data_IF_390576826258
#
_entry.id   IF_390576826258
#
_cell.length_a   1.000
_cell.length_b   1.000
_cell.length_c   1.000
_cell.angle_alpha   90.00
_cell.angle_beta   90.00
_cell.angle_gamma   90.00
#
_symmetry.space_group_name_H-M   'P 1'
#
loop_
_entity.id
_entity.type
_entity.pdbx_description
1 polymer ?
#
# COMPACT_ATOMS: atom_id res chain seq x y z
N UNK A 1 -26.10 -6.51 21.82
CA UNK A 1 -26.59 -7.97 21.63
C UNK A 1 -25.71 -8.80 20.86
N UNK A 2 -26.11 -8.66 19.63
CA UNK A 2 -25.72 -9.09 18.47
C UNK A 2 -24.45 -9.91 18.33
N UNK A 3 -23.58 -9.15 18.57
CA UNK A 3 -21.94 -9.44 19.03
C UNK A 3 -21.47 -10.44 19.82
N UNK A 4 -22.28 -9.90 21.09
CA UNK A 4 -22.40 -10.46 22.80
C UNK A 4 -22.90 -12.30 22.26
N UNK A 5 -24.24 -12.52 21.74
CA UNK A 5 -24.37 -13.56 21.58
C UNK A 5 -24.17 -14.67 20.44
N UNK A 6 -23.38 -14.25 19.40
CA UNK A 6 -23.09 -14.77 18.37
C UNK A 6 -21.63 -15.24 18.83
N UNK A 7 -21.42 -16.54 18.53
CA UNK A 7 -20.23 -17.48 18.67
C UNK A 7 -20.11 -18.49 17.65
N UNK A 8 -19.13 -18.16 16.59
CA UNK A 8 -18.18 -17.42 16.89
C UNK A 8 -18.54 -15.94 16.23
N UNK A 9 -17.74 -14.62 16.73
CA UNK A 9 -18.02 -13.57 16.04
C UNK A 9 -16.38 -13.13 15.49
N UNK A 10 -16.59 -13.14 14.08
CA UNK A 10 -14.80 -12.23 13.93
C UNK A 10 -15.22 -10.34 14.04
N UNK A 11 -14.62 -9.89 14.44
CA UNK A 11 -14.44 -8.03 14.16
C UNK A 11 -13.13 -7.72 13.58
N UNK A 12 -13.78 -6.70 12.31
CA UNK A 12 -12.57 -6.38 11.95
C UNK A 12 -12.59 -4.68 11.95
N UNK A 13 -11.87 -4.19 12.06
CA UNK A 13 -11.79 -2.62 11.01
C UNK A 13 -11.10 -2.55 10.23
N UNK A 14 -11.14 -1.46 9.14
CA UNK A 14 -10.49 -0.56 8.26
C UNK A 14 -9.26 0.30 9.17
N UNK A 15 -8.57 0.88 8.28
CA UNK A 15 -7.85 2.12 9.10
C UNK A 15 -8.54 3.40 9.07
N UNK A 16 -9.57 3.55 9.05
CA UNK A 16 -10.44 4.57 8.99
C UNK A 16 -10.76 5.07 10.53
N UNK A 17 -11.07 3.92 11.41
CA UNK A 17 -11.22 4.57 12.63
C UNK A 17 -9.97 5.54 13.89
N UNK A 18 -8.79 4.89 13.66
CA UNK A 18 -7.79 5.52 14.05
C UNK A 18 -7.23 6.84 13.05
N UNK A 19 -7.50 7.29 12.18
CA UNK A 19 -7.35 8.55 11.24
C UNK A 19 -7.87 9.99 11.48
N UNK A 20 -8.02 9.87 13.26
CA UNK A 20 -8.60 11.33 13.49
C UNK A 20 -8.23 11.26 14.63
N UNK A 21 -8.41 12.78 15.03
CA UNK A 21 -8.00 13.15 16.45
C UNK A 21 -8.06 12.03 17.55
N UNK A 22 -7.77 11.74 18.97
CA UNK A 22 -7.85 10.43 19.41
C UNK A 22 -8.29 9.10 18.75
N UNK A 23 -7.92 8.96 17.84
CA UNK A 23 -8.64 7.90 17.08
C UNK A 23 -8.00 5.95 17.44
N UNK A 24 -6.82 6.36 18.21
CA UNK A 24 -6.28 5.53 18.58
C UNK A 24 -6.93 4.84 20.40
N UNK A 25 -7.93 5.70 20.59
CA UNK A 25 -8.58 4.97 21.45
C UNK A 25 -10.31 4.56 21.19
N UNK A 26 -10.58 5.05 19.66
CA UNK A 26 -11.78 4.03 19.12
C UNK A 26 -11.27 2.77 18.55
N UNK A 27 -9.73 2.18 17.96
CA UNK A 27 -9.01 1.11 17.63
C UNK A 27 -9.08 0.16 18.76
N UNK A 28 -8.75 0.82 20.20
CA UNK A 28 -8.48 0.21 21.32
C UNK A 28 -10.02 -0.49 21.83
N UNK A 29 -11.16 0.27 21.92
CA UNK A 29 -12.56 -0.06 22.10
C UNK A 29 -12.89 -1.23 20.99
N UNK A 30 -12.58 -1.04 19.27
CA UNK A 30 -12.79 -2.05 19.03
C UNK A 30 -12.29 -2.87 19.31
N UNK A 31 -11.07 -3.13 19.46
CA UNK A 31 -10.12 -4.88 20.18
C UNK A 31 -10.36 -4.68 21.53
N UNK A 32 -11.44 -4.58 22.13
CA UNK A 32 -11.82 -4.86 22.82
C UNK A 32 -13.25 -5.59 22.56
N UNK A 33 -13.51 -5.56 21.88
CA UNK A 33 -15.27 -6.20 21.55
C UNK A 33 -14.91 -7.32 21.50
N UNK A 34 -13.88 -7.86 20.53
CA UNK A 34 -13.47 -9.54 20.89
C UNK A 34 -13.32 -10.21 21.99
N UNK A 35 -12.61 -9.97 22.92
CA UNK A 35 -12.03 -10.08 24.32
C UNK A 35 -13.39 -10.08 24.85
N UNK A 36 -13.95 -9.02 25.27
CA UNK A 36 -14.95 -9.02 26.21
C UNK A 36 -16.00 -9.98 26.27
N UNK A 37 -16.09 -10.55 24.65
CA UNK A 37 -17.04 -11.40 24.08
C UNK A 37 -16.89 -12.98 24.20
N UNK A 38 -15.83 -13.02 24.37
CA UNK A 38 -15.08 -14.05 24.23
C UNK A 38 -14.40 -14.91 23.26
N UNK A 39 -14.64 -13.77 22.13
CA UNK A 39 -14.42 -14.32 20.89
C UNK A 39 -12.81 -14.35 19.99
N UNK A 40 -11.77 -14.02 21.39
CA UNK A 40 -10.46 -14.02 20.87
C UNK A 40 -9.96 -15.59 20.67
N UNK A 41 -9.38 -16.27 19.83
CA UNK A 41 -8.78 -17.77 19.83
C UNK A 41 -9.40 -18.88 19.96
N UNK A 42 -10.81 -18.64 19.32
CA UNK A 42 -11.86 -19.40 18.96
C UNK A 42 -11.87 -19.45 17.03
N UNK A 43 -12.29 -21.05 16.94
CA UNK A 43 -12.31 -20.84 15.68
C UNK A 43 -13.09 -20.37 14.72
N UNK A 44 -12.97 -19.84 13.90
CA UNK A 44 -13.92 -18.59 13.21
C UNK A 44 -14.20 -16.96 13.89
N UNK A 45 -13.41 -17.01 15.35
CA UNK A 45 -13.43 -15.44 15.80
C UNK A 45 -12.02 -15.12 15.41
N UNK A 46 -11.14 -14.45 16.67
CA UNK A 46 -10.00 -13.23 16.23
C UNK A 46 -9.14 -13.70 16.69
N UNK A 47 -7.84 -14.27 16.08
CA UNK A 47 -6.35 -13.95 16.99
C UNK A 47 -6.05 -13.29 17.45
N UNK A 48 -6.27 -11.89 17.72
CA UNK A 48 -6.29 -10.89 18.47
C UNK A 48 -4.58 -9.54 17.90
N UNK A 49 -4.35 -10.77 16.39
CA UNK A 49 -3.28 -10.15 15.80
C UNK A 49 -3.48 -9.04 14.92
N UNK A 50 -2.85 -8.31 14.88
CA UNK A 50 -3.37 -6.60 13.63
C UNK A 50 -2.74 -7.56 12.10
N UNK A 51 -1.43 -7.99 12.10
CA UNK A 51 -1.21 -8.74 10.79
C UNK A 51 -0.95 -9.58 11.35
N UNK A 52 0.02 -10.38 9.72
CA UNK A 52 -0.01 -11.79 10.17
C UNK A 52 1.64 -11.62 10.96
N UNK A 53 1.54 -12.67 11.69
CA UNK A 53 2.87 -12.90 12.90
C UNK A 53 3.73 -14.54 12.14
N UNK A 54 3.19 -14.80 10.96
CA UNK A 54 4.46 -15.99 10.55
C UNK A 54 3.97 -15.33 8.62
N UNK A 55 5.19 -14.30 8.85
CA UNK A 55 4.74 -13.84 7.10
C UNK A 55 6.48 -14.53 6.24
N UNK A 56 5.95 -15.03 5.06
CA UNK A 56 7.16 -14.51 3.87
C UNK A 56 7.39 -13.31 3.67
N UNK A 57 8.88 -12.83 4.20
CA UNK A 57 8.97 -11.31 3.66
C UNK A 57 9.93 -11.46 2.09
N UNK A 58 9.41 -10.57 1.51
CA UNK A 58 9.45 -10.25 0.08
C UNK A 58 10.32 -9.46 -0.22
N UNK A 59 11.54 -9.72 -0.77
CA UNK A 59 12.58 -8.78 -1.94
C UNK A 59 12.19 -8.20 -2.33
N UNK A 60 12.61 -6.77 -2.41
CA UNK A 60 12.43 -5.34 -2.98
C UNK A 60 13.40 -5.19 -4.05
N UNK A 61 12.79 -4.13 -5.21
CA UNK A 61 13.65 -3.40 -5.73
C UNK A 61 14.74 -2.35 -5.30
N UNK A 62 15.70 -2.20 -5.60
CA UNK A 62 16.71 -1.51 -4.23
C UNK A 62 15.75 0.21 -4.61
N UNK A 63 16.05 0.70 -3.38
CA UNK A 63 15.76 2.37 -3.66
C UNK A 63 16.97 3.00 -3.55
N UNK A 64 17.57 3.87 -4.33
CA UNK A 64 18.37 5.02 -4.31
C UNK A 64 17.88 5.90 -3.44
N UNK A 65 19.30 6.33 -2.84
CA UNK A 65 19.14 7.70 -2.07
C UNK A 65 18.37 9.19 -2.46
N UNK A 66 17.30 9.57 -2.04
CA UNK A 66 16.05 10.18 -2.35
C UNK A 66 17.16 11.72 -2.40
N UNK A 67 17.36 12.64 -2.92
CA UNK A 67 18.57 13.72 -3.30
C UNK A 67 17.03 14.22 -2.20
N UNK A 68 15.97 14.49 -3.02
CA UNK A 68 15.08 15.54 -1.75
C UNK A 68 14.54 15.05 -0.34
N UNK A 69 14.95 16.23 0.43
CA UNK A 69 14.66 15.87 1.41
C UNK A 69 13.57 17.16 1.92
N UNK A 70 12.67 17.89 1.26
CA UNK A 70 12.07 18.62 1.79
C UNK A 70 10.29 17.46 1.70
N UNK A 71 9.40 17.76 2.71
CA UNK A 71 8.67 16.49 2.82
C UNK A 71 7.66 17.86 3.61
N UNK A 72 6.44 17.64 3.29
CA UNK A 72 5.21 18.11 3.26
C UNK A 72 4.01 16.97 3.80
N UNK A 73 2.66 17.35 4.63
CA UNK A 73 1.91 15.99 5.36
C UNK A 73 1.31 15.90 3.47
N UNK A 74 0.96 15.19 3.58
CA UNK A 74 -0.15 14.28 2.75
C UNK A 74 -1.69 14.92 2.37
N UNK A 75 -1.87 15.69 3.62
CA UNK A 75 -3.10 16.98 3.58
C UNK A 75 -3.03 17.89 2.89
N UNK A 76 -1.61 18.54 3.04
CA UNK A 76 -1.57 19.71 2.61
C UNK A 76 -0.85 20.39 1.42
N UNK A 77 -0.72 19.07 0.06
CA UNK A 77 -0.45 19.21 -1.09
C UNK A 77 -1.12 20.50 -1.83
N UNK A 78 -2.52 20.50 -1.60
CA UNK A 78 -3.67 21.61 -2.25
C UNK A 78 -3.47 23.32 -1.87
N UNK A 79 -2.61 22.86 -0.41
CA UNK A 79 -2.11 24.09 0.06
C UNK A 79 -0.96 24.75 -0.02
N UNK A 80 0.27 23.44 -0.61
CA UNK A 80 1.12 23.92 -1.43
C UNK A 80 1.65 24.03 -2.62
N UNK A 81 0.61 24.15 -3.71
CA UNK A 81 -0.16 24.22 -5.02
C UNK A 81 -0.43 25.86 -5.03
N UNK A 82 -1.21 26.23 -3.54
CA UNK A 82 -1.93 27.98 -3.86
C UNK A 82 -1.00 28.57 -3.14
N UNK A 83 -0.22 28.26 -1.65
CA UNK A 83 0.74 29.17 -1.23
C UNK A 83 2.18 28.75 -1.13
N UNK A 84 2.63 27.64 -1.67
CA UNK A 84 3.61 27.03 -1.27
C UNK A 84 5.50 27.88 -0.61
N UNK A 85 5.24 28.65 -1.63
CA UNK A 85 6.38 29.34 -0.63
C UNK A 85 6.23 30.35 0.82
N UNK A 86 4.63 30.15 1.00
CA UNK A 86 4.19 30.92 2.26
C UNK A 86 4.38 29.59 3.64
N UNK A 87 4.83 28.57 3.34
CA UNK A 87 4.22 27.61 3.82
C UNK A 87 5.52 27.22 4.70
N UNK A 88 5.61 26.87 6.12
CA UNK A 88 6.74 26.90 6.85
C UNK A 88 6.84 25.80 7.79
N UNK A 89 8.19 25.34 8.33
CA UNK A 89 8.02 24.19 9.37
C UNK A 89 7.61 24.43 10.50
N UNK A 90 7.56 25.73 11.30
CA UNK A 90 6.47 25.55 12.23
C UNK A 90 4.98 25.86 12.15
N UNK A 91 4.33 26.76 11.37
CA UNK A 91 2.79 26.90 11.02
C UNK A 91 2.41 25.28 9.89
N UNK A 92 3.19 25.20 8.80
CA UNK A 92 2.72 23.93 8.26
C UNK A 92 3.26 22.46 8.30
N UNK A 93 4.27 22.30 8.95
CA UNK A 93 4.90 20.84 8.97
C UNK A 93 5.86 20.70 7.97
N UNK A 94 6.22 21.61 7.49
CA UNK A 94 7.63 21.30 6.13
C UNK A 94 8.23 20.97 6.97
N UNK A 95 8.71 19.95 6.64
CA UNK A 95 10.43 18.84 7.09
C UNK A 95 11.32 19.13 6.14
N UNK A 96 12.70 18.84 6.44
CA UNK A 96 13.71 19.19 5.35
C UNK A 96 14.65 20.32 4.78
N UNK A 97 13.13 21.59 5.40
CA UNK A 97 13.83 23.27 5.36
C UNK A 97 12.61 23.83 6.41
N UNK A 98 12.86 25.08 6.28
CA UNK A 98 12.56 26.27 7.39
C UNK A 98 11.05 26.50 5.99
N UNK A 99 11.22 26.10 4.93
CA UNK A 99 9.83 26.55 4.16
C UNK A 99 9.96 26.45 2.86
N UNK A 100 8.77 26.16 1.93
CA UNK A 100 8.92 25.62 0.71
C UNK A 100 9.85 26.49 -0.21
N UNK A 101 10.61 26.45 -0.81
CA UNK A 101 11.36 26.75 -2.02
C UNK A 101 10.25 27.89 -3.30
N UNK A 102 9.53 26.62 -3.02
CA UNK A 102 8.41 26.60 -4.74
C UNK A 102 7.06 26.36 -4.47
N UNK A 103 5.77 26.42 -4.84
CA UNK A 103 4.90 25.69 -5.23
C UNK A 103 4.80 24.49 -5.39
N UNK A 104 3.66 23.20 -6.34
CA UNK A 104 3.72 22.44 -6.37
C UNK A 104 3.18 23.21 -7.86
N UNK A 105 3.94 22.78 -8.87
CA UNK A 105 3.45 22.89 -10.39
C UNK A 105 3.32 21.62 -11.18
N UNK A 106 3.56 20.48 -10.66
CA UNK A 106 4.00 18.79 -11.43
C UNK A 106 3.36 17.94 -10.18
N UNK A 107 2.82 17.37 -10.18
CA UNK A 107 2.10 16.10 -9.82
C UNK A 107 2.01 14.58 -10.77
N UNK A 108 2.44 13.65 -9.85
CA UNK A 108 2.74 12.28 -10.60
C UNK A 108 1.77 11.61 -9.76
N UNK A 109 0.47 10.64 -9.82
CA UNK A 109 -0.38 10.16 -9.37
C UNK A 109 -0.34 8.74 -9.93
N UNK A 110 0.05 7.70 -9.02
CA UNK A 110 0.45 6.26 -9.46
C UNK A 110 -0.81 5.76 -8.34
N UNK A 111 -2.05 4.47 -9.35
CA UNK A 111 -2.90 3.61 -8.60
C UNK A 111 -3.72 4.12 -7.21
N UNK A 112 -4.16 5.68 -7.00
CA UNK A 112 -4.73 6.28 -5.84
C UNK A 112 -5.41 7.01 -6.47
N UNK A 113 -6.92 7.21 -6.06
CA UNK A 113 -8.13 8.16 -6.61
C UNK A 113 -7.72 9.04 -5.38
N UNK A 114 -6.75 9.61 -5.11
CA UNK A 114 -6.24 10.45 -4.32
C UNK A 114 -6.53 12.26 -4.85
N UNK A 115 -6.39 12.57 -5.66
CA UNK A 115 -6.17 13.47 -6.13
C UNK A 115 -7.81 14.61 -5.91
N UNK A 116 -8.36 14.18 -6.05
CA UNK A 116 -10.38 14.75 -5.58
C UNK A 116 -10.57 14.12 -4.48
N UNK A 117 -10.36 13.03 -3.95
CA UNK A 117 -10.79 12.68 -2.86
C UNK A 117 -10.31 12.54 -1.22
N UNK A 118 -8.90 12.92 -1.27
CA UNK A 118 -7.97 12.77 -0.19
C UNK A 118 -8.89 13.63 0.63
N UNK A 119 -9.12 14.97 -0.01
CA UNK A 119 -9.62 15.97 1.10
C UNK A 119 -11.08 16.26 1.09
N UNK A 120 -11.61 16.52 2.21
CA UNK A 120 -12.79 16.84 2.87
C UNK A 120 -13.62 18.21 1.84
N UNK A 121 -12.78 19.21 1.64
CA UNK A 121 -13.18 20.33 0.88
C UNK A 121 -12.77 20.15 -0.91
N UNK A 122 -13.72 19.06 -0.86
CA UNK A 122 -13.84 18.92 -2.40
C UNK A 122 -13.91 20.01 -3.58
N UNK A 123 -14.84 20.94 -3.57
CA UNK A 123 -14.98 22.21 -4.04
C UNK A 123 -14.00 22.83 -4.44
N UNK A 124 -13.36 23.49 -3.00
CA UNK A 124 -11.96 24.02 -3.19
C UNK A 124 -10.93 23.42 -3.62
N UNK A 125 -10.71 21.90 -3.56
CA UNK A 125 -9.53 21.16 -4.37
C UNK A 125 -10.09 20.98 -6.10
N UNK A 126 -11.26 21.04 -5.95
CA UNK A 126 -11.97 21.06 -8.04
C UNK A 126 -11.31 22.41 -8.43
N UNK A 127 -11.81 23.64 -7.60
CA UNK A 127 -11.21 24.91 -8.38
C UNK A 127 -9.56 24.98 -8.39
N UNK A 128 -9.00 24.67 -7.19
CA UNK A 128 -7.45 24.82 -7.52
C UNK A 128 -6.99 23.55 -8.46
N UNK A 129 -7.56 22.41 -8.86
CA UNK A 129 -6.82 21.37 -9.92
C UNK A 129 -7.76 22.04 -11.15
N UNK A 130 -8.57 23.09 -11.27
CA UNK A 130 -9.06 23.58 -12.88
C UNK A 130 -8.51 24.30 -13.31
N UNK A 131 -7.55 25.45 -12.47
CA UNK A 131 -6.99 26.47 -12.09
C UNK A 131 -5.31 26.36 -13.27
N UNK A 132 -5.24 26.29 -14.26
CA UNK A 132 -3.77 25.68 -14.92
C UNK A 132 -2.51 26.46 -14.42
N UNK A 133 -2.77 28.00 -14.31
CA UNK A 133 -1.71 28.29 -13.64
C UNK A 133 -1.47 28.18 -12.17
N UNK A 134 -1.88 27.24 -11.67
CA UNK A 134 -1.84 27.03 -10.09
C UNK A 134 -0.53 25.48 -10.27
N UNK A 135 -2.02 24.23 -10.78
CA UNK A 135 -0.97 23.52 -11.11
C UNK A 135 -0.88 22.93 -12.59
N UNK A 136 0.01 23.01 -13.28
CA UNK A 136 0.70 23.03 -14.91
C UNK A 136 0.61 21.84 -15.42
N UNK A 137 0.98 20.45 -14.76
CA UNK A 137 0.94 19.22 -15.52
C UNK A 137 0.31 18.20 -14.29
N UNK A 138 -0.60 17.24 -14.07
CA UNK A 138 -1.25 16.12 -13.91
C UNK A 138 -0.96 14.97 -14.85
N UNK A 139 -0.34 14.15 -14.15
CA UNK A 139 0.14 13.13 -14.79
C UNK A 139 -0.48 11.80 -13.93
N UNK A 140 -1.52 11.54 -14.02
CA UNK A 140 -1.98 9.90 -13.42
C UNK A 140 -2.01 8.50 -14.12
N UNK A 141 -1.13 7.51 -13.70
CA UNK A 141 -1.21 5.93 -14.14
C UNK A 141 -2.03 5.09 -12.77
N UNK A 142 -3.23 5.15 -13.72
CA UNK A 142 -4.34 3.99 -13.30
C UNK A 142 -4.87 3.18 -14.46
N UNK A 143 -5.55 1.71 -14.21
CA UNK A 143 -6.53 1.45 -14.77
C UNK A 143 -7.88 1.79 -15.05
N UNK A 144 -8.31 2.44 -14.27
CA UNK A 144 -9.45 3.06 -14.45
C UNK A 144 -9.92 4.26 -14.67
N UNK A 145 -10.88 5.07 -15.17
CA UNK A 145 -10.67 6.20 -15.17
C UNK A 145 -11.76 6.22 -14.07
N UNK A 146 -10.80 7.19 -13.15
CA UNK A 146 -11.39 7.65 -11.85
C UNK A 146 -11.72 9.12 -11.51
N UNK A 147 -12.31 9.45 -10.61
CA UNK A 147 -12.34 10.79 -10.62
C UNK A 147 -11.39 11.38 -10.78
N UNK A 148 -10.52 11.25 -9.69
CA UNK A 148 -8.55 11.47 -9.94
C UNK A 148 -8.34 11.96 -11.69
N UNK A 149 -8.70 10.41 -11.94
CA UNK A 149 -8.12 10.76 -13.52
C UNK A 149 -8.62 11.78 -14.47
N UNK A 150 -9.56 12.06 -14.05
CA UNK A 150 -10.37 13.15 -14.90
C UNK A 150 -9.97 14.58 -14.83
N UNK A 151 -8.74 14.53 -13.81
CA UNK A 151 -8.24 15.93 -13.43
C UNK A 151 -6.83 16.02 -14.38
N UNK A 152 -6.41 14.98 -15.03
CA UNK A 152 -5.04 14.68 -15.27
C UNK A 152 -4.70 14.85 -16.79
N UNK A 153 -4.10 15.67 -17.33
CA UNK A 153 -3.62 16.17 -17.99
C UNK A 153 -3.18 14.88 -19.47
N UNK A 154 -2.22 14.02 -18.43
CA UNK A 154 -1.62 12.69 -19.31
C UNK A 154 -2.64 11.85 -18.33
N UNK A 155 -2.99 10.66 -18.94
CA UNK A 155 -3.74 9.35 -18.15
C UNK A 155 -2.52 8.49 -19.03
N UNK A 156 -1.81 7.28 -18.23
CA UNK A 156 -0.96 6.60 -18.53
C UNK A 156 -1.78 5.31 -18.26
N UNK A 157 -2.32 4.31 -19.16
CA UNK A 157 -3.16 3.07 -18.50
C UNK A 157 -2.25 2.48 -18.34
N UNK A 158 -2.43 1.65 -16.91
CA UNK A 158 -1.32 0.50 -15.98
C UNK A 158 -2.36 -0.90 -16.59
N UNK A 159 -1.92 -2.15 -16.21
CA UNK A 159 -2.66 -3.21 -16.01
C UNK A 159 -2.90 -3.49 -15.14
N UNK A 160 -3.78 -4.70 -15.61
CA UNK A 160 -4.64 -5.26 -13.91
C UNK A 160 -3.64 -6.45 -13.48
N UNK A 161 -4.02 -6.30 -12.27
CA UNK A 161 -3.42 -7.66 -11.75
C UNK A 161 -4.08 -9.00 -12.40
N UNK A 162 -5.02 -9.06 -13.19
CA UNK A 162 -5.22 -10.22 -14.22
C UNK A 162 -4.54 -10.26 -15.42
N UNK A 163 -3.86 -9.61 -15.61
CA UNK A 163 -2.83 -9.25 -16.93
C UNK A 163 -1.87 -9.22 -17.03
N UNK A 164 -1.33 -9.55 -15.97
CA UNK A 164 0.15 -9.56 -15.66
C UNK A 164 1.03 -10.66 -14.88
N UNK A 165 2.36 -11.02 -14.97
CA UNK A 165 2.92 -11.88 -14.17
C UNK A 165 3.25 -10.80 -12.82
N UNK A 166 3.36 -11.71 -11.69
CA UNK A 166 3.83 -10.80 -10.10
C UNK A 166 3.82 -11.79 -9.06
N UNK A 167 4.34 -11.64 -8.07
CA UNK A 167 4.53 -12.23 -6.85
C UNK A 167 3.88 -11.09 -5.52
N UNK A 168 2.58 -11.99 -4.88
CA UNK A 168 1.73 -11.44 -4.20
C UNK A 168 2.56 -11.90 -2.67
N UNK A 169 2.81 -11.80 -1.52
CA UNK A 169 2.91 -12.26 -0.25
C UNK A 169 1.76 -12.40 0.56
N UNK A 170 1.66 -12.17 1.61
CA UNK A 170 0.47 -12.48 2.87
C UNK A 170 1.26 -11.44 4.01
N UNK A 171 1.29 -10.20 3.59
CA UNK A 171 2.25 -8.79 4.57
C UNK A 171 0.67 -8.66 5.43
N UNK A 172 -0.77 -8.92 5.24
CA UNK A 172 -1.63 -8.31 6.07
C UNK A 172 -2.40 -9.54 6.48
N UNK A 173 -2.47 -10.49 6.39
CA UNK A 173 -3.03 -11.46 6.85
C UNK A 173 -3.18 -12.67 7.49
N UNK A 174 -3.51 -13.40 8.41
CA UNK A 174 -3.61 -14.50 9.14
C UNK A 174 -2.01 -14.73 9.66
N UNK A 175 -1.74 -15.98 10.05
CA UNK A 175 -0.99 -17.03 10.54
C UNK A 175 -0.40 -17.96 9.66
N UNK A 176 -0.27 -18.08 8.72
CA UNK A 176 0.40 -18.91 7.71
C UNK A 176 0.96 -18.00 6.76
N UNK A 177 2.02 -18.46 6.32
CA UNK A 177 2.73 -17.81 5.43
C UNK A 177 2.26 -18.44 3.85
N UNK A 178 1.98 -17.51 2.99
CA UNK A 178 1.66 -17.88 1.91
C UNK A 178 2.49 -16.92 0.69
N UNK A 179 2.70 -17.56 -0.36
CA UNK A 179 2.99 -16.64 -1.76
C UNK A 179 2.12 -16.96 -2.98
N UNK A 180 1.59 -15.98 -3.24
CA UNK A 180 0.78 -16.36 -4.56
C UNK A 180 1.46 -15.57 -6.26
N UNK A 181 1.94 -16.95 -6.85
CA UNK A 181 2.09 -16.25 -8.38
C UNK A 181 1.24 -16.20 -9.10
N UNK A 182 1.09 -14.60 -9.32
CA UNK A 182 0.15 -14.52 -10.51
C UNK A 182 0.51 -14.08 -12.05
N UNK A 183 -0.28 -14.88 -12.70
CA UNK A 183 -0.24 -15.20 -14.11
C UNK A 183 -1.36 -14.52 -14.85
N UNK A 184 -0.98 -13.94 -15.71
CA UNK A 184 -1.80 -13.50 -16.79
C UNK A 184 -3.09 -14.49 -17.06
N UNK A 185 -4.17 -13.77 -17.39
CA UNK A 185 -5.38 -14.75 -17.21
C UNK A 185 -5.87 -14.64 -18.67
N UNK A 186 -5.87 -12.68 -18.80
CA UNK A 186 -5.82 -12.42 -20.18
C UNK A 186 -4.88 -11.51 -20.68
N UNK A 187 -4.91 -11.13 -22.19
CA UNK A 187 -3.68 -10.63 -23.02
C UNK A 187 -4.35 -8.92 -22.06
N UNK A 188 -3.43 -7.73 -22.47
CA UNK A 188 -3.84 -6.47 -22.18
C UNK A 188 -4.93 -6.10 -23.03
N UNK A 189 -5.10 -5.00 -22.95
CA UNK A 189 -6.88 -4.54 -23.37
C UNK A 189 -5.80 -3.16 -23.90
N UNK A 190 -6.50 -2.63 -25.05
CA UNK A 190 -6.18 -1.10 -25.11
C UNK A 190 -4.52 -1.45 -25.21
N UNK A 191 -4.18 0.14 -24.70
CA UNK A 191 -2.89 0.73 -24.92
C UNK A 191 -1.99 0.29 -23.13
N UNK A 192 -2.85 -0.82 -22.46
CA UNK A 192 -2.29 -1.14 -21.06
C UNK A 192 -0.72 -1.53 -21.09
N UNK A 193 0.01 -0.62 -20.67
CA UNK A 193 1.26 -1.08 -20.36
C UNK A 193 1.49 -1.29 -18.85
N UNK A 194 2.30 -2.57 -18.19
CA UNK A 194 2.99 -2.26 -16.87
C UNK A 194 3.63 -1.70 -16.27
N UNK A 195 3.79 -0.85 -15.16
CA UNK A 195 4.06 0.18 -14.54
C UNK A 195 5.74 0.09 -14.63
N UNK A 196 6.18 -1.09 -14.77
CA UNK A 196 7.61 -1.28 -14.55
C UNK A 196 8.33 -0.65 -15.96
N UNK A 197 7.23 -1.12 -17.00
CA UNK A 197 7.52 -0.77 -18.66
C UNK A 197 7.16 0.99 -18.96
N UNK A 198 6.10 1.34 -17.92
CA UNK A 198 5.91 2.88 -18.03
C UNK A 198 6.96 3.78 -17.47
N UNK A 199 7.88 3.70 -15.93
CA UNK A 199 8.88 4.20 -15.60
C UNK A 199 10.04 3.68 -16.43
N UNK A 200 10.65 2.88 -17.09
CA UNK A 200 11.57 2.45 -17.62
C UNK A 200 11.25 3.01 -18.92
N UNK A 201 10.45 3.69 -19.67
CA UNK A 201 10.41 4.16 -21.10
C UNK A 201 10.38 6.19 -20.25
N UNK A 202 9.95 5.99 -19.14
CA UNK A 202 9.97 7.53 -18.41
C UNK A 202 11.76 7.76 -18.48
N UNK A 203 12.05 7.06 -17.80
CA UNK A 203 13.84 6.95 -17.55
C UNK A 203 14.66 6.97 -18.47
N UNK A 204 14.12 6.16 -19.79
CA UNK A 204 15.31 6.12 -20.69
C UNK A 204 14.75 7.83 -21.80
N UNK A 205 13.90 8.52 -21.26
CA UNK A 205 13.72 9.20 -21.76
C UNK A 205 14.56 10.72 -21.00
N UNK A 206 14.93 10.26 -20.37
CA UNK A 206 16.04 11.48 -18.79
C UNK A 206 17.08 10.88 -19.20
N UNK A 207 17.70 9.90 -19.95
CA UNK A 207 18.99 9.71 -20.19
C UNK A 207 19.01 8.05 -19.83
N UNK A 208 20.43 7.54 -21.07
CA UNK A 208 20.70 6.15 -20.87
C UNK A 208 20.90 6.39 -19.67
N UNK A 209 21.76 6.53 -18.40
CA UNK A 209 22.43 6.69 -17.81
C UNK A 209 21.72 6.49 -16.33
N UNK A 210 20.26 7.33 -16.64
CA UNK A 210 19.10 7.04 -15.57
C UNK A 210 18.24 5.64 -15.81
N UNK A 211 18.52 5.66 -17.55
CA UNK A 211 17.48 4.07 -17.44
C UNK A 211 18.41 3.13 -16.82
N UNK A 212 19.43 3.20 -17.61
CA UNK A 212 20.55 1.58 -16.76
C UNK A 212 20.53 1.86 -15.06
N UNK A 213 20.62 2.93 -14.61
CA UNK A 213 20.56 2.96 -13.02
C UNK A 213 19.09 2.07 -12.63
N UNK A 214 17.83 2.41 -13.16
CA UNK A 214 16.32 2.21 -13.01
C UNK A 214 16.25 1.06 -13.26
N UNK A 215 17.10 0.39 -14.05
CA UNK A 215 16.40 -0.99 -14.78
C UNK A 215 17.68 -1.96 -14.48
N UNK A 216 18.85 -1.77 -14.49
CA UNK A 216 19.98 -2.20 -14.02
C UNK A 216 20.16 -3.57 -15.18
N UNK A 217 19.86 -3.11 -16.52
CA UNK A 217 19.41 -3.57 -17.80
C UNK A 217 18.57 -5.10 -17.61
N UNK A 218 17.93 -5.47 -16.51
CA UNK A 218 16.94 -6.34 -16.18
C UNK A 218 15.21 -6.04 -16.70
N UNK A 219 14.91 -6.78 -17.38
CA UNK A 219 13.39 -6.94 -17.42
C UNK A 219 12.36 -7.51 -16.47
N UNK A 220 11.10 -7.12 -16.61
CA UNK A 220 10.42 -7.28 -15.41
C UNK A 220 10.58 -8.93 -14.98
N UNK A 221 10.49 -9.27 -15.52
CA UNK A 221 10.57 -11.17 -15.34
C UNK A 221 12.30 -11.06 -15.03
N UNK A 222 12.76 -10.53 -15.17
CA UNK A 222 14.16 -11.44 -14.72
C UNK A 222 14.41 -10.48 -13.31
N UNK A 223 13.83 -8.65 -13.11
CA UNK A 223 13.44 -8.82 -11.76
C UNK A 223 12.79 -9.55 -10.78
N UNK A 224 11.71 -10.31 -11.06
CA UNK A 224 10.81 -11.10 -10.00
C UNK A 224 11.93 -12.14 -9.91
N UNK A 225 12.29 -12.90 -11.01
CA UNK A 225 12.85 -13.99 -10.88
C UNK A 225 14.75 -13.53 -9.74
N UNK A 226 15.58 -12.84 -10.16
CA UNK A 226 16.49 -11.71 -9.00
C UNK A 226 15.84 -11.80 -7.81
N UNK A 227 15.01 -11.05 -7.55
CA UNK A 227 14.57 -10.73 -5.94
C UNK A 227 13.93 -12.36 -5.43
N UNK A 228 13.04 -12.46 -6.14
CA UNK A 228 12.79 -14.62 -5.77
C UNK A 228 13.92 -15.10 -5.35
N UNK A 229 15.28 -15.20 -5.99
CA UNK A 229 16.07 -15.82 -5.92
C UNK A 229 17.26 -15.63 -4.41
N UNK A 230 16.38 -14.14 -4.33
CA UNK A 230 17.40 -13.78 -2.81
C UNK A 230 16.07 -13.86 -2.01
N UNK A 231 15.21 -14.33 -1.91
CA UNK A 231 14.18 -14.81 -0.85
C UNK A 231 14.79 -16.42 -0.48
N UNK A 232 14.62 -17.41 -1.71
CA UNK A 232 15.04 -18.76 -1.27
C UNK A 232 16.59 -18.67 -0.40
N UNK A 233 17.27 -17.86 -1.02
CA UNK A 233 18.45 -17.81 -0.44
C UNK A 233 18.29 -17.22 0.88
N UNK A 234 17.53 -16.21 1.08
CA UNK A 234 17.57 -16.10 3.36
C UNK A 234 16.62 -17.47 3.32
N UNK A 235 15.54 -17.88 3.02
CA UNK A 235 14.76 -18.88 3.37
C UNK A 235 14.29 -19.90 2.44
N UNK A 236 15.09 -20.96 2.71
CA UNK A 236 15.40 -22.21 1.89
C UNK A 236 14.19 -23.23 2.04
N UNK A 237 12.98 -22.79 2.76
CA UNK A 237 11.42 -23.47 2.58
C UNK A 237 11.02 -23.08 1.61
N UNK A 238 11.55 -21.96 0.98
CA UNK A 238 10.66 -21.52 -0.77
C UNK A 238 11.12 -22.80 -1.51
N UNK A 239 9.86 -22.65 -2.35
CA UNK A 239 10.25 -24.00 -3.96
C UNK A 239 10.96 -22.79 -4.76
N UNK A 240 11.79 -23.17 -5.80
CA UNK A 240 12.39 -22.81 -6.52
C UNK A 240 11.11 -21.86 -7.35
N UNK A 241 11.86 -20.97 -7.87
CA UNK A 241 10.79 -19.82 -9.21
C UNK A 241 9.70 -20.45 -10.12
N UNK A 242 10.32 -21.26 -11.07
CA UNK A 242 9.83 -22.51 -11.29
C UNK A 242 8.38 -22.97 -10.75
N UNK A 243 8.89 -23.76 -9.69
CA UNK A 243 8.08 -24.65 -9.01
C UNK A 243 7.02 -23.31 -8.43
N UNK A 244 6.58 -22.24 -7.70
CA UNK A 244 6.05 -21.59 -7.57
C UNK A 244 5.03 -21.44 -8.47
N UNK A 245 6.02 -20.62 -9.91
CA UNK A 245 5.58 -20.07 -10.90
C UNK A 245 3.84 -21.56 -11.39
N UNK A 246 4.67 -22.16 -11.55
CA UNK A 246 3.73 -24.24 -11.74
C UNK A 246 2.20 -24.52 -10.58
N UNK A 247 2.71 -24.01 -8.93
CA UNK A 247 1.93 -24.09 -8.17
C UNK A 247 0.76 -23.19 -8.17
N UNK A 248 1.01 -21.52 -8.36
CA UNK A 248 0.40 -20.98 -8.38
C UNK A 248 0.66 -20.37 -7.38
N UNK A 249 0.03 -20.97 -6.03
CA UNK A 249 0.00 -20.64 -4.75
C UNK A 249 0.88 -21.41 -3.71
N UNK A 250 1.66 -20.85 -2.91
CA UNK A 250 2.38 -22.08 -2.20
C UNK A 250 1.82 -21.11 -0.51
N UNK A 251 1.75 -22.34 -0.27
CA UNK A 251 1.42 -22.05 1.60
C UNK A 251 2.28 -23.07 2.35
N UNK A 252 2.80 -22.25 3.82
CA UNK A 252 3.34 -23.19 4.68
C UNK A 252 2.55 -22.87 6.04
N UNK A 253 2.51 -23.51 7.35
CA UNK A 253 2.06 -23.43 8.51
C UNK A 253 2.81 -22.71 9.01
N UNK A 254 3.12 -21.60 10.38
CA UNK A 254 3.51 -21.51 11.34
C UNK A 254 3.91 -22.83 12.17
N UNK A 255 5.17 -23.36 12.58
CA UNK A 255 6.21 -24.65 13.14
C UNK A 255 5.07 -24.37 14.19
N UNK A 256 5.39 -22.62 15.31
CA UNK A 256 4.73 -22.32 16.64
C UNK A 256 3.10 -22.77 16.71
N UNK A 257 1.90 -22.76 15.68
CA UNK A 257 1.26 -23.00 15.38
C UNK A 257 0.23 -21.70 15.77
N UNK A 258 -1.00 -21.78 16.06
CA UNK A 258 -1.56 -20.48 15.61
C UNK A 258 -0.65 -19.37 17.06
N UNK A 259 -1.01 -18.23 16.00
CA UNK A 259 -0.64 -16.99 17.30
C UNK A 259 -2.42 -16.56 18.03
N UNK A 260 -2.35 -16.76 19.25
CA UNK A 260 -3.32 -16.12 19.97
C UNK A 260 -2.84 -15.15 20.61
N UNK A 261 -3.84 -13.85 20.47
CA UNK A 261 -3.26 -12.71 22.03
C UNK A 261 -3.75 -13.46 23.17
N UNK A 262 -2.88 -12.78 24.30
CA UNK A 262 -2.93 -12.59 25.11
C UNK A 262 -3.05 -14.26 25.89
N UNK A 263 -3.13 -15.71 25.16
CA UNK A 263 -2.77 -16.76 25.56
C UNK A 263 -2.35 -17.17 27.20
N UNK A 264 -1.19 -16.86 27.37
CA UNK A 264 -0.37 -16.63 28.54
C UNK A 264 -1.29 -15.28 30.05
N UNK A 265 -2.25 -14.53 29.55
CA UNK A 265 -2.61 -13.94 30.37
C UNK A 265 -3.24 -14.70 31.19
N UNK A 266 -3.37 -14.40 32.87
CA UNK A 266 -4.36 -15.13 33.81
C UNK A 266 -5.33 -14.98 32.98
N UNK A 267 -6.55 -15.98 33.28
CA UNK A 267 -7.75 -16.03 32.36
C UNK A 267 -8.30 -15.34 33.32
N UNK A 268 -8.55 -14.06 32.94
CA UNK A 268 -9.83 -13.28 33.71
C UNK A 268 -11.07 -13.98 33.04
N UNK A 269 -11.84 -15.17 33.88
CA UNK A 269 -12.86 -15.04 33.77
C UNK A 269 -13.93 -14.40 34.49
N UNK A 270 -14.55 -13.07 33.97
CA UNK A 270 -15.13 -12.69 34.08
C UNK A 270 -16.54 -13.45 34.04
N UNK A 271 -17.14 -13.60 35.10
CA UNK A 271 -18.56 -14.55 35.27
C UNK A 271 -19.76 -13.33 34.48
N UNK A 272 -19.83 -13.89 33.56
CA UNK A 272 -21.22 -13.06 32.42
C UNK A 272 -22.29 -13.50 33.23
N UNK A 273 -22.61 -12.71 34.70
CA UNK A 273 -24.35 -13.29 34.84
C UNK A 273 -25.29 -12.48 34.22
#
# INVERSE_FOLDING_TARGET
REIGSAKPAYICQGWGPQRQANGEQTSRAIAMLPILTGNVGINGGNSGARESTYTITIERMPLPENPVKTQISCFSWTDAIVRGPEMTALRDGVRGKDKLDVPIKFIWNYAGNTIINQHSDINKTHDILQDESKCETIVVIDNFMTSSAKYADIVLPDLMTVEQEDIIPNDYAGNMGYLIFLQPVTAPKFERKPIYWIMSEVAKRLGPDIHQKFTEGRTQEQWLRYLYAKMVAKDPLLPSYDALKKMGIYKRKDPNGHFVAYKNSVTIRMPIR
#
